data_IF_145655768159
#
_entry.id   IF_145655768159
#
_cell.length_a   1.000
_cell.length_b   1.000
_cell.length_c   1.000
_cell.angle_alpha   90.00
_cell.angle_beta   90.00
_cell.angle_gamma   90.00
#
_symmetry.space_group_name_H-M   'P 1'
#
loop_
_entity.id
_entity.type
_entity.pdbx_description
1 polymer ?
#
# COMPACT_ATOMS: atom_id res chain seq x y z
N UNK A 1 20.00 -5.18 9.28
CA UNK A 1 20.40 -4.59 8.09
C UNK A 1 18.97 -4.95 7.00
N UNK A 2 18.61 -4.10 6.27
CA UNK A 2 17.75 -4.50 5.53
C UNK A 2 18.05 -5.74 4.60
N UNK A 3 16.88 -6.12 3.98
CA UNK A 3 17.49 -7.24 3.04
C UNK A 3 17.68 -6.38 1.32
N UNK A 4 18.70 -6.99 0.95
CA UNK A 4 18.85 -5.97 -0.63
C UNK A 4 18.16 -5.37 -1.43
N UNK A 5 16.56 -6.27 -1.93
CA UNK A 5 15.97 -5.74 -2.51
C UNK A 5 14.97 -5.22 -2.01
N UNK A 6 14.58 -4.88 -0.43
CA UNK A 6 14.13 -4.03 0.18
C UNK A 6 14.97 -2.39 0.64
N UNK A 7 15.28 -1.98 -0.09
CA UNK A 7 15.87 -0.66 -0.34
C UNK A 7 15.14 0.42 -0.85
N UNK A 8 13.85 0.41 -1.59
CA UNK A 8 13.06 1.37 -2.19
C UNK A 8 12.40 2.34 -0.65
N UNK A 9 11.88 3.61 -1.01
CA UNK A 9 11.25 4.46 -0.31
C UNK A 9 9.68 4.83 -0.96
N UNK A 10 8.70 5.12 0.24
CA UNK A 10 7.27 5.75 -0.53
C UNK A 10 7.14 6.49 0.44
N UNK A 11 6.52 7.17 -0.31
CA UNK A 11 5.60 8.77 0.83
C UNK A 11 4.17 7.85 0.87
N UNK A 12 3.99 7.17 2.36
CA UNK A 12 2.46 7.39 2.71
C UNK A 12 1.42 8.61 2.98
N UNK A 13 0.70 8.57 2.55
CA UNK A 13 -0.60 9.97 2.23
C UNK A 13 -1.59 9.43 2.86
N UNK A 14 -1.72 9.66 4.09
CA UNK A 14 -3.29 9.08 4.71
C UNK A 14 -3.90 10.64 5.19
N UNK A 15 -5.18 10.87 4.83
CA UNK A 15 -5.97 11.61 4.89
C UNK A 15 -6.72 11.66 6.63
N UNK A 16 -7.45 12.92 6.79
CA UNK A 16 -7.56 13.41 8.09
C UNK A 16 -9.13 12.93 8.28
N UNK A 17 -8.99 12.18 9.19
CA UNK A 17 -10.78 11.79 9.39
C UNK A 17 -11.44 12.87 9.94
N UNK A 18 -12.76 12.87 9.35
CA UNK A 18 -13.75 14.22 10.09
C UNK A 18 -15.10 13.29 10.06
N UNK A 19 -15.83 14.15 10.71
CA UNK A 19 -17.51 14.03 11.05
C UNK A 19 -17.97 14.91 10.35
N UNK A 20 -18.85 14.33 8.72
CA UNK A 20 -19.77 15.46 8.48
C UNK A 20 -21.21 15.33 8.27
N UNK A 21 -21.86 15.31 8.54
CA UNK A 21 -23.48 14.93 8.71
C UNK A 21 -23.86 13.83 9.22
N UNK A 22 -22.98 13.69 10.40
CA UNK A 22 -22.79 12.39 11.26
C UNK A 22 -22.32 11.14 10.76
N UNK A 23 -21.33 11.50 9.46
CA UNK A 23 -21.12 10.20 8.86
C UNK A 23 -19.22 10.59 9.03
N UNK A 24 -17.88 9.71 9.31
CA UNK A 24 -16.96 9.85 9.40
C UNK A 24 -16.75 9.86 7.62
N UNK A 25 -15.98 10.47 7.15
CA UNK A 25 -15.07 11.02 5.74
C UNK A 25 -13.66 10.97 5.77
N UNK A 26 -13.21 10.74 5.07
CA UNK A 26 -11.60 11.25 5.23
C UNK A 26 -11.29 12.69 3.80
N UNK A 27 -10.60 12.87 4.89
CA UNK A 27 -10.10 14.24 4.00
C UNK A 27 -8.90 14.40 3.80
N UNK A 28 -8.81 14.72 1.98
CA UNK A 28 -7.64 14.39 1.25
C UNK A 28 -6.70 16.31 1.48
N UNK A 29 -7.77 16.63 1.35
CA UNK A 29 -7.21 18.08 1.37
C UNK A 29 -6.47 18.04 2.83
N UNK A 30 -6.50 17.64 3.84
CA UNK A 30 -5.78 18.12 5.13
C UNK A 30 -4.97 16.89 5.76
N UNK A 31 -4.64 15.65 4.50
CA UNK A 31 -3.98 14.87 4.58
C UNK A 31 -2.65 14.86 4.84
N UNK A 32 -2.00 14.13 5.96
CA UNK A 32 -0.75 14.47 6.14
C UNK A 32 0.65 13.35 5.77
N UNK A 33 1.18 13.01 5.45
CA UNK A 33 2.48 12.37 4.54
C UNK A 33 3.52 12.34 5.52
N UNK A 34 4.37 10.94 5.25
CA UNK A 34 5.41 10.84 6.09
C UNK A 34 5.72 9.91 5.45
N UNK A 35 7.39 9.21 4.99
CA UNK A 35 8.30 8.86 4.02
C UNK A 35 8.45 6.82 4.93
N UNK A 36 7.86 6.00 4.56
CA UNK A 36 8.43 4.93 5.00
C UNK A 36 9.62 4.43 4.08
N UNK A 37 10.57 3.74 4.60
CA UNK A 37 11.50 3.43 3.82
C UNK A 37 11.89 1.93 4.07
N UNK A 38 12.85 1.33 3.29
CA UNK A 38 13.36 -0.18 3.17
C UNK A 38 12.20 -0.90 2.98
N UNK A 39 11.58 -0.50 1.83
CA UNK A 39 10.18 -1.45 1.22
C UNK A 39 10.93 -1.84 0.06
N UNK A 40 9.75 -3.03 -0.18
CA UNK A 40 10.01 -3.86 -1.88
C UNK A 40 8.19 -3.69 -2.41
N UNK A 41 8.50 -3.09 -3.88
CA UNK A 41 7.69 -2.60 -4.51
C UNK A 41 7.62 -4.11 -5.66
N UNK A 42 6.64 -5.17 -5.51
CA UNK A 42 7.08 -5.76 -6.91
C UNK A 42 5.28 -6.14 -8.13
N UNK A 43 5.79 -6.11 -8.79
CA UNK A 43 4.38 -5.90 -10.24
C UNK A 43 3.12 -7.58 -9.44
N UNK A 44 2.63 -7.35 -9.23
CA UNK A 44 1.58 -7.99 -8.65
C UNK A 44 1.23 -9.07 -9.99
N UNK A 45 1.03 -9.97 -9.85
CA UNK A 45 0.43 -10.99 -11.26
C UNK A 45 -0.77 -10.56 -11.32
N UNK A 46 -1.47 -10.43 -12.59
CA UNK A 46 -2.27 -10.03 -12.73
C UNK A 46 -3.22 -11.39 -13.04
N UNK A 47 -4.19 -11.36 -12.52
CA UNK A 47 -5.39 -12.83 -12.75
C UNK A 47 -5.48 -12.89 -14.26
N UNK A 48 -5.20 -13.93 -14.94
CA UNK A 48 -5.93 -14.75 -16.23
C UNK A 48 -6.81 -13.95 -16.50
N UNK A 49 -7.43 -13.68 -17.57
CA UNK A 49 -8.37 -13.55 -18.67
C UNK A 49 -9.15 -14.68 -18.42
N UNK A 50 -10.21 -15.31 -18.13
CA UNK A 50 -10.55 -16.51 -17.83
C UNK A 50 -11.86 -16.06 -19.03
N UNK A 51 -12.51 -17.08 -19.29
CA UNK A 51 -13.38 -17.51 -20.50
C UNK A 51 -13.01 -16.24 -21.48
N UNK A 52 -11.97 -15.60 -22.01
CA UNK A 52 -11.59 -15.07 -23.16
C UNK A 52 -12.50 -13.65 -22.93
N UNK A 53 -12.16 -13.25 -21.72
CA UNK A 53 -13.26 -11.47 -21.68
C UNK A 53 -11.55 -10.98 -21.36
N UNK A 54 -11.32 -10.05 -21.73
CA UNK A 54 -10.49 -8.79 -21.55
C UNK A 54 -10.42 -8.51 -20.22
N UNK A 55 -9.29 -8.47 -19.35
CA UNK A 55 -9.54 -7.93 -17.98
C UNK A 55 -8.76 -6.53 -18.36
N UNK A 56 -9.64 -5.71 -17.63
CA UNK A 56 -9.12 -4.48 -17.32
C UNK A 56 -7.59 -4.59 -15.95
N UNK A 57 -6.81 -3.81 -17.01
CA UNK A 57 -5.39 -3.92 -16.36
C UNK A 57 -5.19 -2.75 -15.91
N UNK A 58 -5.50 -3.56 -14.38
CA UNK A 58 -5.52 -2.27 -13.27
C UNK A 58 -3.81 -2.77 -13.01
N UNK A 59 -3.03 -0.99 -12.82
CA UNK A 59 -1.46 -1.81 -12.42
C UNK A 59 -1.82 -1.61 -10.86
N UNK A 60 -1.30 -2.84 -10.41
CA UNK A 60 -1.38 -3.56 -9.28
C UNK A 60 -0.19 -4.15 -8.73
N UNK A 61 0.46 -3.56 -7.37
CA UNK A 61 1.77 -3.91 -7.36
C UNK A 61 1.18 -4.24 -5.66
N UNK A 62 2.55 -5.26 -5.24
CA UNK A 62 2.45 -6.09 -4.06
C UNK A 62 3.74 -4.82 -2.97
N UNK A 63 3.34 -4.10 -1.86
CA UNK A 63 4.55 -3.39 -1.20
C UNK A 63 4.70 -4.40 0.07
N UNK A 64 5.87 -4.94 0.16
CA UNK A 64 6.46 -5.07 1.24
C UNK A 64 7.11 -4.33 2.15
N UNK A 65 7.19 -4.40 3.45
CA UNK A 65 8.14 -3.15 4.33
C UNK A 65 8.60 -4.14 5.73
N UNK A 66 9.45 -3.36 6.58
CA UNK A 66 9.21 -3.76 7.99
C UNK A 66 8.08 -3.68 8.67
N UNK A 67 8.23 -4.93 9.64
CA UNK A 67 7.07 -5.10 10.10
C UNK A 67 6.64 -4.26 10.91
N UNK A 68 7.28 -3.04 11.60
CA UNK A 68 6.47 -1.78 12.28
C UNK A 68 6.30 -0.60 11.48
N UNK A 69 6.19 -0.99 10.05
CA UNK A 69 6.25 -0.03 9.26
C UNK A 69 4.17 0.91 9.32
N UNK A 70 4.40 2.29 9.10
CA UNK A 70 3.19 2.94 9.69
C UNK A 70 2.53 2.94 8.52
N UNK A 71 1.64 2.20 8.12
CA UNK A 71 0.95 1.97 6.84
C UNK A 71 -0.57 1.13 7.51
N UNK A 72 -1.51 2.15 6.66
CA UNK A 72 -2.50 1.43 7.69
C UNK A 72 -4.23 1.14 5.92
N UNK A 73 -5.04 0.70 6.26
CA UNK A 73 -5.74 0.41 5.25
C UNK A 73 -6.44 1.59 4.72
N UNK A 74 -6.30 2.12 3.30
CA UNK A 74 -7.16 3.33 3.10
C UNK A 74 -6.23 4.12 2.91
N UNK A 75 -5.27 4.37 3.51
CA UNK A 75 -3.83 5.34 2.71
C UNK A 75 -3.50 5.18 1.25
N UNK A 76 -3.17 6.06 1.09
CA UNK A 76 -2.58 6.37 -0.53
C UNK A 76 -1.09 6.30 -0.30
N UNK A 77 -0.30 5.65 -1.50
CA UNK A 77 0.81 5.61 -1.50
C UNK A 77 1.63 6.56 -2.57
N UNK A 78 2.35 7.29 -2.46
CA UNK A 78 3.31 7.85 -3.42
C UNK A 78 4.27 7.35 -3.87
N UNK A 79 4.77 6.78 -4.73
CA UNK A 79 6.38 5.89 -5.05
C UNK A 79 6.25 5.88 -6.60
N UNK A 80 7.51 6.59 -7.13
CA UNK A 80 8.31 6.55 -8.47
C UNK A 80 7.56 7.49 -9.19
N UNK A 81 6.75 8.67 -8.95
CA UNK A 81 5.96 9.60 -9.36
C UNK A 81 4.62 9.32 -9.60
N UNK A 82 4.01 7.97 -9.08
CA UNK A 82 2.85 7.57 -9.41
C UNK A 82 2.03 7.69 -8.02
N UNK A 83 0.86 7.69 -7.58
CA UNK A 83 0.10 7.61 -7.11
C UNK A 83 -0.98 6.11 -6.61
N UNK A 84 -0.89 5.37 -5.45
CA UNK A 84 -1.57 4.17 -5.27
C UNK A 84 -2.36 4.22 -4.26
N UNK A 85 -3.65 3.42 -4.42
CA UNK A 85 -4.36 3.41 -3.02
C UNK A 85 -4.20 1.66 -2.66
N UNK A 86 -3.85 1.67 -0.55
CA UNK A 86 -3.99 0.15 -0.42
C UNK A 86 -5.51 -0.23 -1.18
N UNK A 87 -5.66 -1.49 -1.58
CA UNK A 87 -6.49 -2.26 -1.38
C UNK A 87 -6.77 -3.12 -0.97
N UNK A 88 -7.42 -3.61 0.12
CA UNK A 88 -7.92 -4.19 1.27
C UNK A 88 -6.92 -4.06 1.95
N UNK A 89 -6.80 -4.98 2.76
CA UNK A 89 -5.81 -5.11 4.14
C UNK A 89 -4.34 -5.25 4.16
N UNK A 90 -3.85 -4.05 5.47
CA UNK A 90 -2.79 -4.19 5.37
C UNK A 90 -2.38 -5.40 6.48
N UNK A 91 -1.70 -6.20 6.08
CA UNK A 91 -0.83 -7.54 7.02
C UNK A 91 0.23 -7.26 7.57
N UNK A 92 0.63 -7.30 9.22
CA UNK A 92 1.61 -7.27 9.73
C UNK A 92 1.55 -8.62 10.13
N UNK A 93 2.92 -9.47 9.81
CA UNK A 93 2.74 -10.60 9.98
C UNK A 93 4.38 -11.27 10.88
N UNK A 94 4.16 -11.93 11.59
CA UNK A 94 5.76 -12.24 12.67
C UNK A 94 5.73 -13.87 12.17
N UNK A 95 7.17 -14.39 11.87
CA UNK A 95 7.08 -15.78 12.03
C UNK A 95 7.46 -16.08 13.59
N UNK A 96 6.81 -17.49 13.10
CA UNK A 96 6.87 -18.17 15.08
C UNK A 96 8.46 -17.97 15.36
N UNK A 97 9.14 -17.87 14.86
CA UNK A 97 10.65 -17.58 15.34
C UNK A 97 10.90 -16.20 15.30
N UNK A 98 9.97 -15.00 14.58
CA UNK A 98 10.23 -13.81 14.88
C UNK A 98 11.59 -13.87 13.72
N UNK A 99 12.33 -13.95 12.69
CA UNK A 99 13.33 -13.79 12.04
C UNK A 99 12.64 -12.85 10.95
N UNK A 100 11.63 -13.50 10.81
CA UNK A 100 10.54 -12.75 9.16
C UNK A 100 9.34 -11.91 9.76
N UNK A 101 9.19 -11.16 9.91
CA UNK A 101 8.81 -9.90 9.99
C UNK A 101 8.25 -9.06 9.08
N UNK A 102 7.08 -8.56 8.47
CA UNK A 102 7.06 -7.97 7.43
C UNK A 102 5.59 -7.72 7.91
N UNK A 103 5.02 -6.17 7.11
CA UNK A 103 4.25 -5.30 6.69
C UNK A 103 3.55 -6.32 5.35
N UNK A 104 2.98 -6.34 5.12
CA UNK A 104 2.47 -6.82 3.22
C UNK A 104 1.14 -6.23 2.96
N UNK A 105 0.96 -5.23 1.91
CA UNK A 105 -0.26 -4.82 1.31
C UNK A 105 -0.47 -4.87 -0.20
N UNK A 106 -1.65 -4.97 -0.65
CA UNK A 106 -1.74 -4.71 -1.98
C UNK A 106 -1.93 -3.33 -2.36
N UNK A 107 -1.43 -2.69 -3.55
CA UNK A 107 -1.16 -1.59 -4.26
C UNK A 107 -2.20 -1.36 -5.48
N UNK A 108 -3.26 -0.35 -5.54
CA UNK A 108 -3.80 -0.32 -6.58
C UNK A 108 -3.28 1.02 -7.28
N UNK A 109 -3.02 1.44 -8.49
CA UNK A 109 -2.75 2.92 -9.16
C UNK A 109 -4.23 3.52 -9.03
N UNK A 110 -3.94 4.74 -8.36
CA UNK A 110 -4.89 5.41 -8.20
C UNK A 110 -5.42 6.65 -8.63
N UNK A 111 -6.37 6.95 -9.63
CA UNK A 111 -6.46 7.57 -10.82
C UNK A 111 -7.19 8.87 -10.72
N UNK A 112 -7.40 8.95 -9.20
CA UNK A 112 -8.60 9.52 -8.74
C UNK A 112 -8.61 11.45 -9.41
#
# INVERSE_FOLDING_TARGET
MPLSFMNDSVTVIRAKMITKNGAQIRDWKNATEHTVSNVQITAQATSRDFEGRALQTRDARTLRANYDADIEPGDHVSWNGDTYEIDGEVFHTKSPTGRISTTRCSLVRWEG
#
